data_IF_018072239899
#
_entry.id   IF_018072239899
#
_cell.length_a   1.000
_cell.length_b   1.000
_cell.length_c   1.000
_cell.angle_alpha   90.00
_cell.angle_beta   90.00
_cell.angle_gamma   90.00
#
_symmetry.space_group_name_H-M   'P 1'
#
loop_
_entity.id
_entity.type
_entity.pdbx_description
1 polymer ?
#
# COMPACT_ATOMS: atom_id res chain seq x y z
N UNK A 1 8.21 -5.77 17.25
CA UNK A 1 7.61 -5.27 18.56
C UNK A 1 9.03 -4.86 19.50
N UNK A 2 8.58 -3.46 19.62
CA UNK A 2 9.94 -2.46 19.85
C UNK A 2 10.29 -3.00 21.39
N UNK A 3 11.80 -2.87 21.55
CA UNK A 3 12.40 -3.23 22.57
C UNK A 3 11.37 -2.34 23.92
N UNK A 4 11.22 -1.03 23.95
CA UNK A 4 10.57 -0.81 24.74
C UNK A 4 9.20 -0.81 24.94
N UNK A 5 8.31 -1.81 24.14
CA UNK A 5 7.28 -1.92 24.73
C UNK A 5 7.17 -3.45 25.27
N UNK A 6 8.15 -4.33 25.21
CA UNK A 6 8.48 -5.26 25.98
C UNK A 6 9.03 -5.25 27.55
N UNK A 7 10.20 -4.05 27.19
CA UNK A 7 10.17 -3.25 28.82
C UNK A 7 9.29 -2.37 29.16
N UNK A 8 7.99 -1.97 29.19
CA UNK A 8 7.25 -1.24 29.54
C UNK A 8 6.32 -2.72 30.45
N UNK A 9 6.37 -3.58 29.58
CA UNK A 9 4.94 -4.63 29.64
C UNK A 9 5.66 -5.32 30.93
N UNK A 10 6.99 -5.17 31.23
CA UNK A 10 7.98 -5.99 32.38
C UNK A 10 7.68 -5.17 33.49
N UNK A 11 8.17 -4.05 33.36
CA UNK A 11 7.58 -2.65 34.28
C UNK A 11 6.32 -2.99 34.84
N UNK A 12 5.22 -3.07 34.23
CA UNK A 12 3.97 -3.14 35.07
C UNK A 12 3.24 -4.41 35.48
N UNK A 13 4.07 -5.19 34.73
CA UNK A 13 3.64 -6.55 35.80
C UNK A 13 4.66 -6.89 36.92
N UNK A 14 5.66 -5.76 36.99
CA UNK A 14 6.18 -6.42 38.86
C UNK A 14 6.11 -5.23 39.42
N UNK A 15 5.40 -3.89 39.16
CA UNK A 15 5.18 -3.08 40.23
C UNK A 15 3.74 -3.38 40.53
N UNK A 16 2.44 -4.58 39.43
CA UNK A 16 1.26 -5.25 39.80
C UNK A 16 1.10 -6.28 40.93
N UNK A 17 2.50 -6.71 41.13
CA UNK A 17 2.91 -7.92 41.54
C UNK A 17 3.27 -7.24 43.10
N UNK A 18 4.17 -6.43 43.12
CA UNK A 18 4.54 -5.33 44.23
C UNK A 18 2.94 -4.89 45.21
N UNK A 19 2.73 -4.04 43.85
CA UNK A 19 1.49 -3.45 44.62
C UNK A 19 0.53 -4.46 45.52
N UNK A 20 -0.05 -5.60 45.16
CA UNK A 20 -0.43 -6.98 45.37
C UNK A 20 -0.07 -7.22 47.00
N UNK A 21 1.55 -7.28 46.88
CA UNK A 21 1.98 -7.78 48.00
C UNK A 21 1.80 -6.83 49.24
N UNK A 22 2.44 -5.53 48.75
CA UNK A 22 2.23 -4.83 49.53
C UNK A 22 0.77 -4.45 50.29
N UNK A 23 -0.56 -4.80 49.25
CA UNK A 23 -1.65 -4.51 50.19
C UNK A 23 -1.96 -5.44 50.73
N UNK A 24 -2.19 -6.58 50.70
CA UNK A 24 -1.90 -8.04 51.54
C UNK A 24 -1.12 -8.10 52.85
N UNK A 25 0.19 -7.15 52.63
CA UNK A 25 0.84 -7.20 53.83
C UNK A 25 0.27 -6.20 54.87
N UNK A 26 -0.68 -4.77 54.38
CA UNK A 26 -0.89 -3.79 54.61
C UNK A 26 -2.52 -4.37 55.64
N UNK A 27 -3.21 -5.30 54.41
CA UNK A 27 -4.70 -5.74 55.00
C UNK A 27 -4.21 -6.55 56.29
N UNK A 28 -3.00 -7.59 56.56
CA UNK A 28 -2.80 -8.32 57.24
C UNK A 28 -2.11 -7.44 58.59
N UNK A 29 -1.82 -6.44 58.64
CA UNK A 29 -1.38 -5.38 59.68
C UNK A 29 -2.59 -4.78 60.49
N UNK A 30 -3.55 -4.52 59.98
CA UNK A 30 -4.62 -3.61 59.60
C UNK A 30 -5.98 -4.96 60.79
N UNK A 31 -5.70 -6.11 60.56
CA UNK A 31 -6.22 -7.40 61.19
C UNK A 31 -6.01 -7.53 62.43
N UNK A 32 -4.67 -7.04 62.35
CA UNK A 32 -3.81 -7.34 63.52
C UNK A 32 -3.91 -6.40 64.81
N UNK A 33 -3.80 -5.36 64.05
CA UNK A 33 -4.01 -4.03 65.24
C UNK A 33 -5.30 -3.70 65.42
N UNK A 34 -6.12 -3.88 64.97
CA UNK A 34 -7.66 -3.44 64.90
C UNK A 34 -8.35 -4.79 65.85
N UNK A 35 -7.39 -6.01 65.90
CA UNK A 35 -8.15 -7.10 67.03
C UNK A 35 -8.97 -7.79 66.01
N UNK A 36 -9.08 -7.39 64.68
CA UNK A 36 -10.58 -8.02 63.69
C UNK A 36 -10.82 -9.48 64.13
N UNK A 37 -9.93 -10.27 64.74
CA UNK A 37 -9.66 -11.50 64.12
C UNK A 37 -10.19 -12.38 65.72
N UNK A 38 -10.80 -11.46 66.61
CA UNK A 38 -11.51 -11.88 67.99
C UNK A 38 -12.91 -11.66 68.10
N UNK A 39 -13.18 -11.20 66.62
CA UNK A 39 -14.43 -11.08 66.55
C UNK A 39 -14.88 -11.74 65.69
N UNK A 40 -16.42 -12.70 65.64
CA UNK A 40 -17.10 -13.52 64.76
C UNK A 40 -17.62 -12.59 63.27
N UNK A 41 -17.92 -13.62 62.17
CA UNK A 41 -17.50 -12.84 60.95
C UNK A 41 -19.16 -12.65 60.81
N UNK A 42 -19.17 -11.86 60.52
CA UNK A 42 -20.71 -11.20 60.13
C UNK A 42 -21.35 -10.66 58.83
N UNK A 43 -22.20 -10.82 57.80
CA UNK A 43 -22.59 -10.97 56.82
C UNK A 43 -23.52 -9.05 57.00
N UNK A 44 -23.78 -9.28 57.89
CA UNK A 44 -25.15 -7.78 58.14
C UNK A 44 -24.98 -6.48 57.77
N UNK A 45 -25.73 -5.51 57.89
CA UNK A 45 -25.07 -4.34 57.02
C UNK A 45 -24.59 -3.37 58.15
N UNK A 46 -24.38 -3.59 59.33
CA UNK A 46 -23.88 -3.10 60.58
C UNK A 46 -22.49 -3.36 60.36
N UNK A 47 -22.11 -4.56 60.14
CA UNK A 47 -20.91 -5.55 60.04
C UNK A 47 -20.44 -4.82 58.93
N UNK A 48 -20.64 -4.90 57.92
CA UNK A 48 -20.14 -4.55 56.91
C UNK A 48 -19.74 -3.07 56.68
N UNK A 49 -20.13 -2.35 57.17
CA UNK A 49 -20.07 -0.72 57.27
C UNK A 49 -19.14 -0.77 58.53
N UNK A 50 -18.97 -1.39 59.61
CA UNK A 50 -17.59 -1.45 60.72
C UNK A 50 -16.67 -1.52 59.48
N UNK A 51 -16.17 -2.42 59.39
CA UNK A 51 -15.65 -3.22 58.50
C UNK A 51 -14.67 -2.32 57.57
N UNK A 52 -15.95 -1.53 56.43
CA UNK A 52 -15.65 -0.77 55.49
C UNK A 52 -14.64 0.51 56.43
N UNK A 53 -15.57 1.08 57.45
CA UNK A 53 -14.19 2.09 57.85
C UNK A 53 -13.04 1.93 58.48
N UNK A 54 -12.84 0.71 58.91
CA UNK A 54 -11.85 0.25 59.79
C UNK A 54 -11.00 -0.24 58.15
N UNK A 55 -11.08 -0.52 57.43
CA UNK A 55 -10.10 -0.57 56.04
C UNK A 55 -10.52 0.01 55.23
N UNK A 56 -10.70 1.48 55.17
CA UNK A 56 -10.89 2.76 54.48
C UNK A 56 -9.90 3.19 53.61
N UNK A 57 -8.92 3.11 54.31
CA UNK A 57 -7.24 3.09 53.86
C UNK A 57 -7.01 2.08 52.53
N UNK A 58 -7.12 1.17 53.10
CA UNK A 58 -6.73 -0.10 52.08
C UNK A 58 -7.76 -0.13 50.25
N UNK A 59 -9.08 0.12 51.01
CA UNK A 59 -10.28 0.22 49.72
C UNK A 59 -9.50 1.43 49.07
N UNK A 60 -9.29 2.51 49.47
CA UNK A 60 -8.79 3.65 48.75
C UNK A 60 -7.91 3.64 47.98
N UNK A 61 -7.06 2.44 48.88
CA UNK A 61 -5.72 2.08 47.66
C UNK A 61 -5.72 1.56 46.23
N UNK A 62 -6.82 0.29 47.05
CA UNK A 62 -7.08 -0.90 45.84
C UNK A 62 -8.07 0.67 44.30
N UNK A 63 -8.96 1.34 44.71
CA UNK A 63 -9.60 2.20 44.03
C UNK A 63 -8.66 2.87 43.09
N UNK A 64 -7.39 3.54 43.88
CA UNK A 64 -6.85 4.32 42.76
C UNK A 64 -5.74 3.63 41.74
N UNK A 65 -5.45 2.21 42.28
CA UNK A 65 -5.03 1.22 41.68
C UNK A 65 -5.66 0.78 40.45
N UNK A 66 -7.15 0.75 40.93
CA UNK A 66 -7.91 0.26 39.55
C UNK A 66 -8.07 1.27 38.50
N UNK A 67 -8.13 2.54 39.04
CA UNK A 67 -7.90 3.45 37.86
C UNK A 67 -6.29 3.61 37.56
N UNK A 68 -5.62 3.16 37.54
CA UNK A 68 -4.28 3.55 37.39
C UNK A 68 -4.41 2.06 36.23
N UNK A 69 -4.29 0.87 36.63
CA UNK A 69 -4.80 0.13 35.36
C UNK A 69 -5.75 0.29 34.57
N UNK A 70 -6.40 0.74 34.58
CA UNK A 70 -7.54 0.97 33.69
C UNK A 70 -7.13 2.64 32.46
N UNK A 71 -6.48 3.31 33.38
CA UNK A 71 -5.99 4.20 32.32
C UNK A 71 -4.90 3.53 31.32
N UNK A 72 -3.87 2.59 32.24
CA UNK A 72 -2.65 1.69 31.31
C UNK A 72 -3.45 0.95 30.16
N UNK A 73 -4.66 0.20 30.31
CA UNK A 73 -5.56 -0.67 29.53
C UNK A 73 -6.27 0.18 28.57
N UNK A 74 -6.62 1.24 28.87
CA UNK A 74 -7.10 2.22 27.78
C UNK A 74 -5.99 2.60 27.16
N UNK A 75 -4.98 2.99 27.25
CA UNK A 75 -3.91 3.87 26.74
C UNK A 75 -3.42 2.64 25.55
N UNK A 76 -3.24 1.54 25.80
CA UNK A 76 -2.66 0.70 25.28
C UNK A 76 -3.68 -0.10 24.28
N UNK A 77 -4.95 -0.21 24.76
CA UNK A 77 -5.96 -0.75 23.81
C UNK A 77 -5.54 0.13 22.64
N UNK A 78 -6.00 1.78 22.58
CA UNK A 78 -5.75 2.46 21.86
C UNK A 78 -4.83 2.49 21.15
N UNK A 79 -3.72 2.25 21.49
CA UNK A 79 -2.40 1.73 20.57
C UNK A 79 -2.45 1.02 19.66
N UNK A 80 -2.69 -0.37 20.62
CA UNK A 80 -2.81 -1.99 19.80
C UNK A 80 -3.73 -1.58 18.50
N UNK A 81 -5.13 -0.60 18.83
CA UNK A 81 -5.88 -0.56 17.88
C UNK A 81 -5.31 -0.05 17.26
N UNK A 82 -4.50 1.47 16.74
CA UNK A 82 -4.23 2.02 15.52
C UNK A 82 -2.60 1.25 14.99
N UNK A 83 -1.84 0.36 16.27
CA UNK A 83 -1.11 -0.62 15.09
C UNK A 83 -1.39 -1.78 14.77
N UNK A 84 -2.92 -1.87 14.64
CA UNK A 84 -3.64 -3.20 14.28
C UNK A 84 -4.23 -2.11 12.69
N UNK A 85 -4.90 -1.21 12.69
CA UNK A 85 -5.01 -0.07 11.84
C UNK A 85 -4.80 -0.15 10.47
N UNK A 86 -2.90 0.36 11.37
CA UNK A 86 -1.82 0.34 10.21
C UNK A 86 -1.42 -0.56 9.67
N UNK A 87 -1.36 -1.76 10.33
CA UNK A 87 -0.88 -2.83 9.91
C UNK A 87 -1.49 -3.57 8.93
N UNK A 88 -3.15 -3.33 9.32
CA UNK A 88 -4.24 -3.65 8.31
C UNK A 88 -4.37 -2.93 6.97
N UNK A 89 -4.29 -1.68 7.06
CA UNK A 89 -4.38 -0.85 5.85
C UNK A 89 -2.73 -1.14 4.80
N UNK A 90 -1.58 -0.89 5.45
CA UNK A 90 -0.23 -2.17 4.85
C UNK A 90 -0.62 -3.13 4.29
N UNK A 91 -1.56 -4.06 4.75
CA UNK A 91 -1.23 -5.45 4.30
C UNK A 91 -2.65 -5.52 3.04
N UNK A 92 -3.83 -4.57 3.21
CA UNK A 92 -4.63 -4.32 2.14
C UNK A 92 -4.66 -3.77 0.93
N UNK A 93 -3.46 -2.64 1.24
CA UNK A 93 -2.70 -2.04 -0.14
C UNK A 93 -1.50 -3.06 -0.88
N UNK A 94 -0.79 -4.03 -0.13
CA UNK A 94 0.20 -4.89 -0.45
C UNK A 94 -1.21 -6.13 -1.38
N UNK A 95 -1.92 -6.36 -0.56
CA UNK A 95 -2.66 -6.82 -1.39
C UNK A 95 -3.75 -6.72 -2.69
N UNK A 96 -3.85 -5.30 -2.48
CA UNK A 96 -4.22 -5.03 -3.94
C UNK A 96 -3.57 -4.52 -4.71
N UNK A 97 -2.56 -4.27 -4.09
CA UNK A 97 -1.12 -4.33 -5.31
C UNK A 97 -1.18 -5.22 -6.48
N UNK A 98 -0.64 -6.24 -5.53
CA UNK A 98 -0.46 -7.72 -6.06
C UNK A 98 -1.13 -8.24 -7.32
N UNK A 99 -2.80 -7.87 -6.34
CA UNK A 99 -4.10 -8.30 -7.65
C UNK A 99 -4.68 -7.22 -9.01
N UNK A 100 -4.23 -6.21 -8.65
CA UNK A 100 -4.17 -5.22 -9.69
C UNK A 100 -3.23 -5.83 -10.50
N UNK A 101 -1.86 -5.71 -10.13
CA UNK A 101 -0.31 -6.06 -11.28
C UNK A 101 -0.74 -7.26 -11.67
N UNK A 102 -1.02 -8.50 -10.95
CA UNK A 102 -1.38 -9.83 -11.40
C UNK A 102 -3.03 -9.87 -12.47
N UNK A 103 -3.65 -8.94 -12.49
CA UNK A 103 -4.83 -8.38 -13.33
C UNK A 103 -4.05 -7.73 -14.88
N UNK A 104 -3.77 -6.39 -14.53
CA UNK A 104 -2.84 -5.96 -15.64
C UNK A 104 -1.86 -7.17 -16.40
N UNK A 105 -1.26 -7.90 -16.60
CA UNK A 105 -0.22 -8.49 -16.43
C UNK A 105 -0.72 -9.96 -17.64
N UNK A 106 -1.70 -10.65 -16.82
CA UNK A 106 -2.98 -11.48 -17.58
C UNK A 106 -3.47 -10.73 -18.37
N UNK A 107 -4.34 -9.41 -18.12
CA UNK A 107 -4.93 -9.13 -19.24
C UNK A 107 -4.01 -8.54 -20.26
N UNK A 108 -2.22 -8.19 -20.23
CA UNK A 108 -1.89 -7.39 -20.91
C UNK A 108 -1.13 -8.44 -21.88
N UNK A 109 -1.15 -10.25 -21.38
CA UNK A 109 -0.70 -11.01 -21.38
C UNK A 109 -1.87 -11.40 -22.59
N UNK A 110 -2.57 -11.85 -22.79
CA UNK A 110 -3.82 -12.28 -23.10
C UNK A 110 -4.27 -11.50 -23.91
N UNK A 111 -4.02 -9.92 -24.35
CA UNK A 111 -3.81 -9.39 -25.53
C UNK A 111 -2.85 -9.46 -26.03
N UNK A 112 -1.50 -9.75 -25.96
CA UNK A 112 -0.31 -9.55 -26.94
C UNK A 112 -0.45 -10.76 -27.61
N UNK A 113 -0.51 -12.00 -27.24
CA UNK A 113 -1.24 -13.06 -27.76
C UNK A 113 -2.19 -13.03 -29.17
N UNK A 114 -2.95 -12.04 -29.46
CA UNK A 114 -3.63 -11.87 -30.24
C UNK A 114 -2.79 -11.63 -31.37
N UNK A 115 -1.37 -11.01 -31.07
CA UNK A 115 -0.60 -9.74 -31.79
C UNK A 115 0.59 -11.06 -32.46
N UNK A 116 0.91 -11.51 -33.66
CA UNK A 116 1.41 -12.07 -34.51
C UNK A 116 3.00 -11.86 -34.52
N UNK A 117 3.14 -9.99 -34.58
CA UNK A 117 4.05 -9.86 -35.18
C UNK A 117 4.96 -8.77 -33.59
N UNK A 118 4.60 -9.42 -32.84
CA UNK A 118 5.18 -8.93 -31.21
C UNK A 118 5.66 -9.66 -30.05
N UNK A 119 7.12 -10.40 -30.07
CA UNK A 119 7.13 -11.38 -29.16
C UNK A 119 7.36 -11.05 -28.10
N UNK A 120 6.47 -12.16 -26.75
CA UNK A 120 6.22 -11.89 -25.44
C UNK A 120 7.56 -11.36 -24.62
N UNK A 121 8.25 -11.92 -25.38
CA UNK A 121 10.23 -11.94 -24.52
C UNK A 121 10.43 -10.52 -24.74
N UNK A 122 9.88 -9.72 -25.52
CA UNK A 122 10.25 -7.87 -26.12
C UNK A 122 9.21 -7.55 -25.32
N UNK A 123 8.23 -8.00 -24.31
CA UNK A 123 7.60 -6.95 -23.20
C UNK A 123 7.64 -7.44 -21.62
N UNK A 124 8.22 -6.19 -21.02
CA UNK A 124 8.01 -6.39 -19.86
C UNK A 124 7.42 -5.50 -19.07
N UNK A 125 6.08 -6.24 -18.61
CA UNK A 125 4.81 -6.02 -17.98
C UNK A 125 5.12 -5.59 -16.41
N UNK A 126 6.06 -5.86 -15.95
CA UNK A 126 6.41 -5.03 -14.70
C UNK A 126 6.91 -3.65 -15.05
N UNK A 127 7.51 -3.30 -16.05
CA UNK A 127 8.09 -2.12 -15.99
C UNK A 127 6.98 -0.96 -16.50
N UNK A 128 6.04 -1.91 -17.73
CA UNK A 128 5.31 -0.80 -18.06
C UNK A 128 4.06 -0.65 -16.91
N UNK A 129 3.90 -1.82 -16.45
CA UNK A 129 3.05 -1.15 -15.24
C UNK A 129 3.60 -0.54 -14.35
N UNK A 130 4.86 -0.29 -13.56
CA UNK A 130 5.38 0.55 -12.88
C UNK A 130 5.53 1.81 -13.42
N UNK A 131 5.57 2.10 -14.48
CA UNK A 131 5.69 3.39 -15.11
C UNK A 131 4.17 3.78 -15.08
N UNK A 132 3.16 3.39 -15.41
CA UNK A 132 1.69 3.63 -15.51
C UNK A 132 0.98 3.72 -14.52
N UNK A 133 1.51 3.04 -13.09
CA UNK A 133 1.15 2.69 -11.78
C UNK A 133 2.43 3.17 -10.39
N UNK A 134 3.50 4.09 -10.49
CA UNK A 134 4.39 4.41 -9.53
C UNK A 134 3.86 4.06 -8.15
N UNK A 135 3.00 4.81 -7.67
CA UNK A 135 1.99 4.82 -6.43
C UNK A 135 1.31 3.86 -5.86
N UNK A 136 1.04 2.67 -6.79
CA UNK A 136 0.11 1.08 -6.79
C UNK A 136 0.51 0.58 -5.15
N UNK A 137 1.50 0.82 -4.62
CA UNK A 137 2.35 0.02 -3.48
C UNK A 137 1.96 0.87 -2.45
N UNK A 138 1.31 1.86 -2.52
CA UNK A 138 0.53 3.23 -1.52
C UNK A 138 -0.99 2.78 -1.28
N UNK A 139 -1.18 2.33 -2.43
CA UNK A 139 -2.57 2.19 -2.82
C UNK A 139 -3.35 3.00 -3.78
N UNK A 140 -2.64 3.87 -4.43
CA UNK A 140 -3.11 4.94 -5.61
C UNK A 140 -2.31 4.14 -6.43
N UNK A 141 -4.04 3.84 -6.92
CA UNK A 141 -4.07 3.72 -8.90
C UNK A 141 -4.38 4.20 -9.98
N UNK A 142 -3.82 5.44 -9.74
CA UNK A 142 -3.89 6.76 -10.22
C UNK A 142 -2.62 6.58 -11.88
N UNK A 143 -2.85 6.81 -13.12
CA UNK A 143 -1.93 6.37 -14.56
C UNK A 143 -1.35 8.00 -13.70
N UNK A 144 -0.06 7.42 -13.91
CA UNK A 144 1.09 8.72 -13.77
C UNK A 144 0.79 9.74 -15.16
N UNK A 145 1.59 11.08 -14.35
CA UNK A 145 1.98 11.97 -15.69
C UNK A 145 3.02 11.64 -16.63
N UNK A 146 3.87 10.75 -15.91
CA UNK A 146 5.25 10.44 -16.69
C UNK A 146 4.65 9.16 -18.01
N UNK A 147 3.83 8.66 -17.67
CA UNK A 147 3.16 7.55 -18.72
C UNK A 147 2.77 8.30 -19.68
N UNK A 148 1.98 9.09 -19.31
CA UNK A 148 1.38 10.00 -20.02
C UNK A 148 2.11 11.07 -20.91
N UNK A 149 3.10 10.96 -20.59
CA UNK A 149 4.46 12.26 -21.21
C UNK A 149 4.88 11.40 -22.67
N UNK A 150 5.11 9.89 -22.34
CA UNK A 150 5.72 8.62 -22.67
C UNK A 150 4.33 8.77 -24.05
N UNK A 151 3.34 8.17 -23.59
CA UNK A 151 2.52 8.70 -24.93
C UNK A 151 2.52 8.97 -25.98
N UNK A 152 2.27 10.55 -25.25
CA UNK A 152 2.74 11.87 -25.84
C UNK A 152 4.18 11.63 -26.84
N UNK A 153 5.23 11.56 -26.09
CA UNK A 153 5.90 11.26 -27.24
C UNK A 153 5.87 10.03 -28.14
N UNK A 154 5.66 9.04 -27.97
CA UNK A 154 5.19 8.35 -29.17
C UNK A 154 4.16 8.98 -30.46
N UNK A 155 3.37 9.52 -30.09
CA UNK A 155 2.55 10.50 -30.78
C UNK A 155 3.81 11.39 -31.60
N UNK A 156 4.70 12.20 -31.03
CA UNK A 156 5.54 13.04 -31.31
C UNK A 156 6.56 12.56 -32.59
N UNK A 157 6.84 11.40 -32.11
CA UNK A 157 7.60 11.05 -33.28
C UNK A 157 6.62 10.26 -34.31
N UNK A 158 6.18 9.96 -34.98
CA UNK A 158 4.81 9.71 -35.30
C UNK A 158 4.54 10.85 -36.39
N UNK A 159 4.08 12.26 -35.27
CA UNK A 159 3.72 13.64 -36.26
C UNK A 159 5.17 13.79 -36.77
N UNK A 160 6.41 14.03 -36.33
CA UNK A 160 7.29 14.41 -36.36
C UNK A 160 7.89 13.10 -38.14
N UNK A 161 7.69 11.85 -38.30
CA UNK A 161 8.14 11.25 -39.52
C UNK A 161 6.84 11.78 -40.27
N UNK A 162 5.49 12.03 -40.50
CA UNK A 162 4.54 12.61 -41.07
C UNK A 162 5.07 14.16 -41.81
N UNK A 163 6.03 14.77 -41.03
CA UNK A 163 6.68 15.95 -41.25
C UNK A 163 7.54 16.19 -42.11
N UNK A 164 8.71 15.19 -41.77
CA UNK A 164 9.33 14.78 -42.82
C UNK A 164 9.08 14.19 -44.12
N UNK A 165 7.67 13.80 -44.60
CA UNK A 165 6.96 13.56 -45.42
C UNK A 165 6.62 14.64 -46.47
N UNK A 166 6.14 15.40 -45.58
CA UNK A 166 5.16 16.94 -46.14
C UNK A 166 5.98 17.82 -46.82
N UNK A 167 6.82 18.45 -45.88
CA UNK A 167 7.98 20.01 -46.23
C UNK A 167 8.85 19.91 -47.39
N UNK A 168 9.04 20.81 -48.13
CA UNK A 168 9.57 20.32 -49.45
C UNK A 168 11.06 20.31 -48.55
N UNK A 169 11.76 20.61 -47.65
CA UNK A 169 13.38 20.61 -47.22
C UNK A 169 13.24 19.33 -46.64
N UNK A 170 12.40 18.69 -46.37
CA UNK A 170 12.91 17.30 -45.27
C UNK A 170 12.73 15.97 -46.33
N UNK A 171 13.82 15.29 -46.16
CA UNK A 171 13.56 13.79 -46.47
C UNK A 171 13.41 13.06 -45.44
N UNK A 172 12.40 12.29 -45.60
CA UNK A 172 11.90 10.53 -44.39
C UNK A 172 13.11 9.95 -44.48
N UNK A 173 13.79 9.73 -43.53
CA UNK A 173 14.41 8.65 -43.32
C UNK A 173 13.93 7.46 -42.39
N UNK A 174 13.45 6.35 -43.10
CA UNK A 174 12.52 5.34 -41.98
C UNK A 174 14.18 4.69 -40.84
N UNK A 175 15.22 4.69 -41.13
CA UNK A 175 16.14 4.26 -40.25
C UNK A 175 16.52 5.15 -38.79
N UNK A 176 15.70 6.22 -39.16
CA UNK A 176 15.68 7.62 -37.95
C UNK A 176 14.36 7.69 -37.17
N UNK A 177 13.80 7.25 -38.02
CA UNK A 177 12.09 7.54 -37.50
C UNK A 177 11.95 5.87 -36.69
N UNK A 178 12.53 4.72 -36.96
CA UNK A 178 12.92 3.39 -36.30
C UNK A 178 13.44 3.84 -35.45
N UNK A 179 14.52 4.53 -35.22
CA UNK A 179 15.05 4.11 -34.13
C UNK A 179 14.38 5.14 -32.95
N UNK A 180 14.01 6.13 -33.11
CA UNK A 180 12.93 7.00 -32.53
C UNK A 180 12.13 6.37 -31.50
N UNK A 181 11.10 5.47 -32.49
CA UNK A 181 10.07 4.72 -32.10
C UNK A 181 10.63 3.59 -30.97
N UNK A 182 11.86 3.23 -31.26
CA UNK A 182 11.96 2.07 -30.11
C UNK A 182 12.69 2.70 -29.13
N UNK A 183 13.26 3.46 -29.08
CA UNK A 183 13.60 4.32 -27.64
C UNK A 183 12.88 4.79 -26.74
N UNK A 184 11.91 5.43 -27.05
CA UNK A 184 10.44 5.84 -26.68
C UNK A 184 9.39 4.58 -26.06
N UNK A 185 9.87 3.56 -27.20
CA UNK A 185 8.72 2.70 -26.43
C UNK A 185 9.42 1.26 -25.26
N UNK A 186 10.94 1.53 -25.68
CA UNK A 186 11.80 0.77 -24.45
C UNK A 186 11.17 1.35 -23.02
N UNK A 187 10.83 3.01 -22.98
CA UNK A 187 10.87 3.55 -21.46
C UNK A 187 9.73 2.54 -21.04
N UNK A 188 8.16 2.21 -21.78
CA UNK A 188 7.70 1.54 -20.79
C UNK A 188 7.34 -0.10 -21.12
N UNK A 189 8.72 -0.50 -21.67
CA UNK A 189 9.02 -1.40 -21.47
C UNK A 189 8.95 -2.43 -22.53
N UNK A 190 8.82 -2.09 -23.75
CA UNK A 190 8.30 -2.50 -25.35
C UNK A 190 9.46 -2.22 -26.12
N UNK A 191 10.50 -3.33 -26.37
CA UNK A 191 12.12 -3.48 -26.78
C UNK A 191 11.42 -4.36 -28.58
N UNK A 192 11.47 -3.58 -29.25
CA UNK A 192 11.10 -3.80 -30.94
C UNK A 192 12.75 -4.32 -31.31
N UNK A 193 12.73 -4.75 -32.32
CA UNK A 193 14.14 -5.33 -33.13
C UNK A 193 14.73 -4.36 -34.68
N UNK A 194 15.26 -4.11 -34.28
CA UNK A 194 15.76 -3.51 -35.65
C UNK A 194 15.29 -4.44 -36.92
N UNK A 195 14.43 -3.70 -37.91
CA UNK A 195 14.05 -4.54 -39.73
C UNK A 195 13.75 -3.79 -40.51
N UNK A 196 13.90 -4.60 -41.75
CA UNK A 196 12.93 -3.52 -42.93
C UNK A 196 11.98 -2.64 -42.79
N UNK A 197 11.85 -1.68 -43.67
CA UNK A 197 10.38 -1.33 -43.20
C UNK A 197 9.41 -1.66 -43.06
N UNK A 198 8.81 -2.45 -44.43
CA UNK A 198 7.32 -3.14 -44.23
C UNK A 198 7.41 -3.59 -43.03
N UNK A 199 8.41 -4.86 -42.57
CA UNK A 199 8.07 -5.63 -41.35
C UNK A 199 7.55 -4.59 -40.15
N UNK A 200 8.71 -3.09 -40.09
CA UNK A 200 8.61 -2.40 -38.70
C UNK A 200 7.28 -1.75 -38.65
N UNK A 201 6.57 -1.55 -39.94
CA UNK A 201 5.66 -0.74 -39.97
C UNK A 201 4.14 -1.39 -39.12
N UNK A 202 4.32 -2.59 -39.75
CA UNK A 202 3.49 -4.14 -39.17
C UNK A 202 3.41 -3.58 -37.93
N UNK A 203 4.88 -4.46 -37.59
CA UNK A 203 5.01 -4.27 -35.91
C UNK A 203 4.72 -3.05 -35.36
N UNK A 204 4.80 -1.37 -35.91
CA UNK A 204 4.60 -0.18 -35.00
C UNK A 204 3.11 -0.28 -35.00
N UNK A 205 2.38 -0.70 -35.96
CA UNK A 205 1.26 -0.79 -36.47
C UNK A 205 0.05 -1.82 -35.11
N UNK A 206 0.69 -3.26 -34.94
CA UNK A 206 0.38 -4.37 -34.02
C UNK A 206 0.80 -3.49 -32.36
N UNK A 207 1.79 -2.80 -32.10
CA UNK A 207 2.55 -2.08 -30.88
C UNK A 207 1.27 -0.99 -30.44
N UNK A 208 1.28 0.14 -31.39
CA UNK A 208 0.27 1.51 -31.27
C UNK A 208 -1.31 1.16 -30.73
N UNK A 209 -2.18 -0.23 -31.52
CA UNK A 209 -3.08 -0.61 -31.29
C UNK A 209 -3.63 -1.69 -30.25
N UNK A 210 -1.65 -2.26 -29.32
CA UNK A 210 -1.52 -2.99 -28.34
C UNK A 210 -1.76 -1.94 -27.05
N UNK A 211 -1.20 -0.99 -27.38
CA UNK A 211 -1.07 0.23 -26.35
C UNK A 211 -2.01 1.05 -26.00
N UNK A 212 -3.09 0.87 -27.01
CA UNK A 212 -4.66 1.51 -27.08
C UNK A 212 -5.09 0.76 -26.23
N UNK A 213 -5.57 -0.67 -26.65
CA UNK A 213 -6.03 -1.69 -25.70
C UNK A 213 -6.11 -1.64 -24.28
N UNK A 214 -4.55 -1.52 -24.24
CA UNK A 214 -4.23 -1.51 -22.86
C UNK A 214 -4.33 -0.17 -22.03
N UNK A 215 -4.63 0.67 -22.47
CA UNK A 215 -4.78 2.34 -22.58
C UNK A 215 -6.60 2.18 -22.08
N UNK A 216 -7.59 1.92 -22.95
CA UNK A 216 -8.61 1.94 -22.72
C UNK A 216 -9.12 1.19 -21.81
N UNK A 217 -8.28 -0.05 -21.19
CA UNK A 217 -9.21 -0.85 -19.69
C UNK A 217 -8.36 -0.56 -18.48
N UNK A 218 -6.85 0.47 -18.79
CA UNK A 218 -6.43 0.38 -17.25
C UNK A 218 -6.18 2.42 -17.39
N UNK A 219 -6.57 2.80 -18.23
CA UNK A 219 -6.64 4.08 -18.05
C UNK A 219 -8.27 5.25 -18.46
N UNK A 220 -8.94 5.48 -16.93
CA UNK A 220 -9.94 5.79 -17.57
C UNK A 220 -9.80 7.22 -17.18
N UNK A 221 -8.86 8.09 -17.71
CA UNK A 221 -8.59 9.79 -18.21
C UNK A 221 -9.23 9.55 -19.68
N UNK A 222 -9.79 10.38 -19.91
CA UNK A 222 -10.54 11.18 -21.17
C UNK A 222 -9.31 11.93 -22.02
N UNK A 223 -7.84 12.08 -21.18
CA UNK A 223 -6.99 12.70 -21.89
C UNK A 223 -5.85 11.97 -22.57
N UNK A 224 -6.40 10.49 -22.63
CA UNK A 224 -5.41 9.33 -23.16
C UNK A 224 -5.46 9.16 -24.76
N UNK A 225 -4.33 9.76 -25.58
CA UNK A 225 -4.57 9.57 -27.17
C UNK A 225 -4.41 8.00 -27.39
N UNK A 226 -5.56 7.92 -28.29
CA UNK A 226 -5.32 6.52 -29.16
C UNK A 226 -4.43 6.63 -30.45
N UNK A 227 -2.99 6.11 -30.37
CA UNK A 227 -2.12 6.34 -30.80
C UNK A 227 -2.12 5.19 -31.95
N UNK A 228 -2.97 4.54 -32.55
CA UNK A 228 -3.76 3.95 -33.70
C UNK A 228 -4.56 4.50 -34.84
N UNK A 229 -5.09 5.34 -34.37
CA UNK A 229 -5.83 6.58 -34.37
C UNK A 229 -5.37 8.15 -35.28
N UNK A 230 -3.44 7.89 -35.24
CA UNK A 230 -2.91 9.13 -35.41
C UNK A 230 -2.62 8.48 -36.97
N UNK A 231 -3.08 9.21 -37.88
CA UNK A 231 -2.66 9.38 -39.23
C UNK A 231 -1.08 9.03 -39.35
N UNK A 232 -0.91 7.88 -40.29
CA UNK A 232 0.89 7.95 -40.12
C UNK A 232 1.19 7.70 -41.79
N UNK A 233 1.11 8.69 -42.32
CA UNK A 233 1.74 9.28 -43.75
C UNK A 233 2.80 8.64 -44.60
N UNK A 234 3.69 7.89 -43.99
CA UNK A 234 4.99 6.73 -44.18
C UNK A 234 4.64 5.37 -44.64
N UNK A 235 3.31 4.71 -44.31
CA UNK A 235 2.59 3.40 -44.50
C UNK A 235 2.57 3.47 -46.11
#
# INVERSE_FOLDING_TARGET
>A
MNANIRLLKYIVGVSSALFLIFSLISLFETIQNEKLYERDICFDSQCLKFFAEKTSGIVMYFQAFGWLITTFVTVFGVMIALMTYNAGVKNNNNSNYTSHLTMFREFASAELTKRSSIYPEKVNFFRWYRVMFPEAQGGDISVSRDYLEIISRIKCVIEEANAHITEENKDYKYKTHQRKMMAVLDEIGISISNGPKNIFIEVESQILDYIDTINLSFCHSSSVIELSRVKRKYI
#
